data_IF_366543251247
#
_entry.id   IF_366543251247
#
_cell.length_a   1.000
_cell.length_b   1.000
_cell.length_c   1.000
_cell.angle_alpha   90.00
_cell.angle_beta   90.00
_cell.angle_gamma   90.00
#
_symmetry.space_group_name_H-M   'P 1'
#
loop_
_entity.id
_entity.type
_entity.pdbx_description
1 polymer ?
#
# COMPACT_ATOMS: atom_id res chain seq x y z
N UNK A 1 27.96 -20.93 -56.20
CA UNK A 1 28.21 -21.32 -55.53
C UNK A 1 27.60 -20.99 -54.36
N UNK A 2 26.61 -20.92 -53.86
CA UNK A 2 25.59 -21.90 -53.07
C UNK A 2 25.62 -21.52 -51.61
N UNK A 3 24.77 -20.69 -51.38
CA UNK A 3 23.90 -19.83 -49.81
C UNK A 3 23.96 -20.89 -49.04
N UNK A 4 24.25 -20.80 -48.01
CA UNK A 4 24.32 -21.71 -46.86
C UNK A 4 22.89 -21.10 -45.93
N UNK A 5 22.30 -22.14 -45.38
CA UNK A 5 21.27 -21.55 -44.18
C UNK A 5 22.22 -21.90 -42.66
N UNK A 6 21.58 -20.82 -41.88
CA UNK A 6 22.11 -21.21 -40.63
C UNK A 6 21.09 -21.61 -39.91
N UNK A 7 21.22 -23.11 -39.32
CA UNK A 7 19.92 -23.79 -38.43
C UNK A 7 20.16 -23.38 -36.88
N UNK A 8 18.79 -22.62 -36.17
CA UNK A 8 18.69 -22.59 -35.22
C UNK A 8 19.24 -23.68 -33.82
N UNK A 9 19.32 -23.09 -32.52
CA UNK A 9 19.26 -23.92 -31.46
C UNK A 9 18.35 -23.70 -30.45
N UNK A 10 17.22 -24.77 -30.14
CA UNK A 10 15.90 -24.47 -29.35
C UNK A 10 16.20 -24.32 -27.97
N UNK A 11 15.05 -24.08 -27.59
CA UNK A 11 14.79 -23.26 -26.27
C UNK A 11 14.39 -24.55 -25.37
N UNK A 12 14.97 -24.34 -23.72
CA UNK A 12 14.83 -25.27 -22.84
C UNK A 12 13.57 -25.70 -22.44
N UNK A 13 13.30 -27.22 -22.13
CA UNK A 13 11.80 -27.50 -21.68
C UNK A 13 11.94 -27.46 -20.13
N UNK A 14 10.89 -27.17 -19.45
CA UNK A 14 10.33 -27.31 -18.30
C UNK A 14 9.84 -28.26 -18.14
N UNK A 15 10.50 -28.78 -16.65
CA UNK A 15 9.59 -30.09 -15.98
C UNK A 15 8.22 -30.26 -15.60
N UNK A 16 8.00 -31.48 -15.54
CA UNK A 16 6.47 -31.66 -15.31
C UNK A 16 6.50 -32.24 -13.98
N UNK A 17 5.82 -32.20 -12.92
CA UNK A 17 5.58 -33.04 -11.83
C UNK A 17 4.85 -34.37 -11.61
N UNK A 18 5.50 -35.11 -11.04
CA UNK A 18 5.11 -36.98 -11.41
C UNK A 18 4.10 -37.03 -10.29
N UNK A 19 2.81 -37.66 -10.27
CA UNK A 19 1.76 -37.86 -9.81
C UNK A 19 1.97 -39.52 -8.92
N UNK A 20 1.30 -39.76 -7.47
CA UNK A 20 1.77 -40.68 -6.97
C UNK A 20 0.54 -41.76 -7.11
N UNK A 21 1.06 -43.27 -7.13
CA UNK A 21 -0.13 -44.05 -7.84
C UNK A 21 -1.26 -44.31 -6.65
N UNK A 22 -2.35 -44.76 -6.89
CA UNK A 22 -3.51 -45.03 -6.67
C UNK A 22 -3.34 -46.48 -5.58
N UNK A 23 -4.13 -46.36 -4.25
CA UNK A 23 -4.25 -47.82 -3.49
C UNK A 23 -6.20 -47.71 -3.26
N UNK A 24 -6.86 -48.58 -3.66
CA UNK A 24 -7.91 -48.65 -3.21
C UNK A 24 -8.23 -49.29 -1.77
N UNK A 25 -8.95 -48.75 -1.06
CA UNK A 25 -9.89 -49.68 0.01
C UNK A 25 -10.91 -48.66 0.30
N UNK A 26 -12.44 -49.87 -0.18
CA UNK A 26 -13.02 -49.33 0.22
C UNK A 26 -13.69 -49.87 1.50
N UNK A 27 -14.46 -48.63 1.93
CA UNK A 27 -15.49 -48.38 3.47
C UNK A 27 -16.39 -47.66 3.31
N UNK A 28 -17.53 -47.71 2.31
CA UNK A 28 -18.74 -47.03 2.16
C UNK A 28 -19.84 -47.06 3.26
N UNK A 29 -19.76 -46.65 4.33
CA UNK A 29 -20.29 -46.62 5.88
C UNK A 29 -20.12 -45.44 6.66
N UNK A 30 -19.81 -44.33 6.27
CA UNK A 30 -19.93 -43.08 7.05
C UNK A 30 -20.37 -41.91 5.88
N UNK A 31 -21.04 -41.78 4.94
CA UNK A 31 -21.14 -41.06 4.24
C UNK A 31 -22.34 -40.05 3.93
N UNK A 32 -23.30 -40.40 4.38
CA UNK A 32 -24.67 -40.07 3.84
C UNK A 32 -25.29 -38.99 4.67
N UNK A 33 -24.28 -38.69 5.70
CA UNK A 33 -25.78 -37.47 6.87
C UNK A 33 -25.25 -36.71 7.45
N UNK A 34 -23.23 -36.82 7.29
CA UNK A 34 -22.85 -35.87 8.15
C UNK A 34 -22.15 -34.55 7.25
N UNK A 35 -21.56 -34.49 6.20
CA UNK A 35 -20.42 -33.69 5.20
C UNK A 35 -20.60 -32.82 4.79
N UNK A 36 -21.99 -32.08 4.07
CA UNK A 36 -22.61 -31.41 3.18
C UNK A 36 -22.65 -29.68 4.66
N UNK A 37 -22.66 -29.78 5.63
CA UNK A 37 -22.77 -28.79 6.73
C UNK A 37 -21.01 -27.95 6.79
N UNK A 38 -20.44 -28.72 6.84
CA UNK A 38 -18.75 -28.01 7.35
C UNK A 38 -18.32 -27.69 5.93
N UNK A 39 -18.71 -28.38 4.61
CA UNK A 39 -18.23 -28.06 3.54
C UNK A 39 -18.75 -27.02 2.70
N UNK A 40 -19.83 -26.53 3.17
CA UNK A 40 -20.21 -25.33 2.55
C UNK A 40 -20.02 -23.61 3.82
N UNK A 41 -19.76 -24.16 4.99
CA UNK A 41 -18.99 -23.38 5.80
C UNK A 41 -17.41 -22.79 5.03
N UNK A 42 -16.36 -23.84 4.88
CA UNK A 42 -15.19 -23.76 4.95
C UNK A 42 -15.26 -22.99 3.01
N UNK A 43 -16.03 -23.29 2.21
CA UNK A 43 -16.48 -22.73 1.10
C UNK A 43 -16.42 -21.18 1.09
N UNK A 44 -17.74 -20.93 2.19
CA UNK A 44 -18.15 -19.42 2.24
C UNK A 44 -16.76 -18.52 3.00
N UNK A 45 -16.12 -18.94 3.97
CA UNK A 45 -15.43 -18.56 4.23
C UNK A 45 -14.02 -18.20 2.96
N UNK A 46 -13.77 -19.32 2.38
CA UNK A 46 -12.80 -19.14 1.23
C UNK A 46 -13.26 -17.87 0.55
N UNK A 47 -14.57 -17.87 0.26
CA UNK A 47 -14.96 -16.57 -0.73
C UNK A 47 -14.96 -15.60 0.05
N UNK A 48 -15.34 -14.87 1.17
CA UNK A 48 -15.07 -13.70 2.05
C UNK A 48 -13.54 -13.32 1.75
N UNK A 49 -12.54 -14.19 2.10
CA UNK A 49 -11.55 -14.06 2.48
C UNK A 49 -11.05 -13.61 1.28
N UNK A 50 -11.76 -14.31 -0.21
CA UNK A 50 -11.03 -14.05 -1.20
C UNK A 50 -11.68 -12.58 -2.00
N UNK A 51 -12.86 -12.34 -1.58
CA UNK A 51 -13.45 -10.79 -1.32
C UNK A 51 -12.83 -10.07 -1.04
N UNK A 52 -12.72 -10.14 0.28
CA UNK A 52 -12.20 -9.45 1.03
C UNK A 52 -10.35 -8.94 0.50
N UNK A 53 -9.97 -9.84 -0.02
CA UNK A 53 -8.31 -9.69 -0.90
C UNK A 53 -8.72 -8.86 -1.79
N UNK A 54 -9.43 -8.91 -2.78
CA UNK A 54 -9.89 -8.51 -4.11
C UNK A 54 -10.73 -7.03 -3.90
N UNK A 55 -11.12 -6.64 -3.00
CA UNK A 55 -11.21 -5.18 -2.27
C UNK A 55 -10.21 -4.50 -1.81
N UNK A 56 -9.14 -5.22 -1.31
CA UNK A 56 -7.77 -5.11 -0.36
C UNK A 56 -7.12 -4.16 -1.58
N UNK A 57 -6.90 -5.06 -2.82
CA UNK A 57 -5.90 -5.03 -3.59
C UNK A 57 -6.46 -3.90 -4.87
N UNK A 58 -8.22 -4.01 -4.99
CA UNK A 58 -8.74 -2.91 -6.19
C UNK A 58 -9.00 -1.45 -5.06
N UNK A 59 -9.38 -1.29 -4.35
CA UNK A 59 -9.30 0.15 -3.75
C UNK A 59 -8.34 0.98 -4.45
N UNK A 60 -8.62 2.12 -4.99
CA UNK A 60 -7.77 2.68 -5.84
C UNK A 60 -7.07 3.37 -4.55
N UNK A 61 -5.41 3.29 -4.88
CA UNK A 61 -4.79 3.68 -4.37
C UNK A 61 -4.40 5.64 -4.64
N UNK A 62 -5.86 5.70 -4.05
CA UNK A 62 -6.05 7.13 -3.78
C UNK A 62 -5.86 7.53 -2.36
N UNK A 63 -4.95 8.88 -2.09
CA UNK A 63 -4.56 9.26 -0.47
C UNK A 63 -6.05 8.41 0.15
N UNK A 64 -5.90 7.10 1.01
CA UNK A 64 -7.11 7.41 1.84
C UNK A 64 -7.35 8.76 2.57
N UNK A 65 -8.60 9.67 1.81
CA UNK A 65 -9.62 10.50 2.60
C UNK A 65 -9.11 10.07 3.87
N UNK A 66 -9.08 10.44 4.76
CA UNK A 66 -8.99 10.20 6.70
C UNK A 66 -10.65 9.82 6.74
N UNK A 67 -11.08 8.90 6.28
CA UNK A 67 -12.34 8.39 6.78
C UNK A 67 -12.56 8.05 8.40
N UNK A 68 -12.68 9.28 9.24
CA UNK A 68 -13.08 9.75 10.15
C UNK A 68 -13.81 8.64 10.69
N UNK A 69 -14.16 8.27 11.42
CA UNK A 69 -15.47 7.19 12.15
C UNK A 69 -16.25 8.49 12.39
N UNK A 70 -17.48 8.72 12.43
CA UNK A 70 -18.01 9.46 13.04
C UNK A 70 -17.78 9.36 14.80
N UNK A 71 -17.55 8.46 15.60
CA UNK A 71 -16.95 8.61 17.00
C UNK A 71 -15.97 9.15 16.75
N UNK A 72 -14.74 8.76 15.80
CA UNK A 72 -13.68 9.67 16.26
C UNK A 72 -13.92 11.31 16.57
N UNK A 73 -15.35 11.87 14.94
CA UNK A 73 -15.27 12.96 15.50
C UNK A 73 -16.28 13.72 16.81
N UNK A 74 -16.75 12.55 17.62
CA UNK A 74 -17.74 12.76 18.73
C UNK A 74 -16.94 13.41 19.66
N UNK A 75 -17.12 14.67 19.78
CA UNK A 75 -16.36 15.11 21.23
C UNK A 75 -17.28 14.63 22.52
N UNK A 76 -16.51 14.26 23.41
CA UNK A 76 -16.89 14.38 24.96
C UNK A 76 -17.28 15.25 25.55
N UNK A 77 -18.05 14.80 26.50
CA UNK A 77 -18.70 16.71 27.22
C UNK A 77 -17.71 17.18 28.05
N UNK A 78 -17.54 18.69 27.85
CA UNK A 78 -16.10 19.25 27.86
C UNK A 78 -15.27 19.02 27.04
N UNK A 79 -15.51 18.03 25.70
CA UNK A 79 -14.20 18.37 25.03
C UNK A 79 -13.94 19.36 24.03
N UNK A 80 -12.99 19.97 23.68
CA UNK A 80 -12.92 21.29 22.86
C UNK A 80 -11.29 20.80 21.80
N UNK A 81 -12.09 20.99 20.76
CA UNK A 81 -10.99 20.45 19.64
C UNK A 81 -11.11 22.18 19.34
N UNK A 82 -9.78 22.27 18.52
CA UNK A 82 -9.43 22.99 17.60
C UNK A 82 -8.85 22.89 16.27
N UNK A 83 -9.82 23.72 15.21
CA UNK A 83 -9.07 22.75 13.52
C UNK A 83 -8.56 24.34 12.89
N UNK A 84 -7.66 23.81 12.41
CA UNK A 84 -6.73 24.70 11.39
C UNK A 84 -8.03 24.83 10.34
N UNK A 85 -8.32 26.35 9.95
CA UNK A 85 -8.77 26.91 9.11
C UNK A 85 -8.19 26.82 7.80
N UNK A 86 -8.85 25.60 6.97
CA UNK A 86 -8.35 25.14 5.59
C UNK A 86 -7.73 26.37 4.92
N UNK A 87 -8.45 27.62 5.13
CA UNK A 87 -7.68 29.28 4.41
C UNK A 87 -6.72 29.24 4.91
N UNK A 88 -6.28 29.03 6.50
CA UNK A 88 -5.15 29.41 6.73
C UNK A 88 -4.01 29.37 6.19
N UNK A 89 -4.09 28.81 4.65
CA UNK A 89 -2.67 28.74 4.35
C UNK A 89 -2.33 29.73 2.68
N UNK A 90 -3.45 30.13 2.83
CA UNK A 90 -3.83 31.84 2.13
C UNK A 90 -3.83 32.92 3.25
N UNK A 91 -3.03 32.77 4.42
CA UNK A 91 -2.79 33.57 5.02
C UNK A 91 -1.25 34.29 4.78
N UNK A 92 -1.49 35.83 4.04
CA UNK A 92 -0.37 36.24 3.45
C UNK A 92 0.93 36.44 4.72
N UNK A 93 1.18 36.30 5.71
CA UNK A 93 2.02 36.26 6.89
C UNK A 93 2.21 35.27 6.79
N UNK A 94 1.21 33.93 7.08
CA UNK A 94 1.95 32.30 6.76
C UNK A 94 2.21 32.35 5.57
N UNK A 95 2.47 32.62 4.79
CA UNK A 95 3.08 32.76 3.14
C UNK A 95 4.24 33.42 3.34
N UNK A 96 4.62 34.81 3.70
CA UNK A 96 5.97 35.04 3.93
C UNK A 96 6.81 34.47 4.81
N UNK A 97 6.04 33.79 5.96
CA UNK A 97 7.00 33.17 6.67
C UNK A 97 7.71 32.35 6.69
N UNK A 98 6.47 31.15 5.82
CA UNK A 98 7.38 29.93 4.82
C UNK A 98 7.85 30.05 3.83
N UNK A 99 8.07 31.38 2.88
CA UNK A 99 9.25 31.97 2.13
C UNK A 99 10.70 32.53 2.73
N UNK A 100 10.54 33.07 3.90
CA UNK A 100 11.81 33.53 4.54
C UNK A 100 12.25 31.86 5.47
N UNK A 101 11.57 30.99 5.91
CA UNK A 101 12.29 29.22 6.39
C UNK A 101 13.13 29.11 4.76
N UNK A 102 11.88 28.80 4.21
CA UNK A 102 12.71 28.55 2.17
C UNK A 102 14.20 29.10 2.65
N UNK A 103 14.21 30.32 2.27
CA UNK A 103 15.37 30.92 1.81
C UNK A 103 16.39 30.52 2.92
N UNK A 104 15.89 31.11 4.51
CA UNK A 104 16.94 30.82 4.99
C UNK A 104 17.55 28.94 5.10
N UNK A 105 17.02 28.04 4.82
CA UNK A 105 16.99 26.59 4.72
C UNK A 105 18.04 26.44 3.76
N UNK A 106 17.62 27.01 2.65
CA UNK A 106 18.48 27.16 1.71
C UNK A 106 19.88 28.02 1.77
N UNK A 107 19.84 28.87 2.20
CA UNK A 107 21.33 29.26 2.54
C UNK A 107 22.09 28.94 3.24
N UNK A 108 21.65 27.97 4.51
CA UNK A 108 22.69 27.26 5.46
C UNK A 108 22.71 25.73 4.34
N UNK A 109 22.06 25.26 3.89
CA UNK A 109 22.40 23.83 2.96
C UNK A 109 22.90 24.24 2.18
N UNK A 110 23.12 25.42 1.33
CA UNK A 110 23.69 25.48 -0.11
C UNK A 110 24.62 24.83 -0.56
N UNK A 111 26.09 24.38 0.80
CA UNK A 111 26.84 23.34 0.76
C UNK A 111 26.92 22.32 0.65
N UNK A 112 25.75 22.01 0.83
CA UNK A 112 25.79 20.10 1.12
C UNK A 112 25.02 20.17 -0.75
N UNK A 113 24.36 21.41 -1.28
CA UNK A 113 23.61 21.01 -2.69
C UNK A 113 22.48 20.79 -2.11
N UNK A 114 21.77 20.69 -0.95
CA UNK A 114 20.27 20.66 -0.72
C UNK A 114 19.27 21.71 -0.95
N UNK A 115 18.27 21.66 -1.22
CA UNK A 115 18.13 23.39 -2.33
C UNK A 115 16.36 22.61 -1.43
N UNK A 116 15.78 23.57 -0.73
CA UNK A 116 14.17 23.15 -0.06
C UNK A 116 13.25 23.82 -1.34
N UNK A 117 12.22 23.47 -1.62
CA UNK A 117 11.23 24.58 -1.93
C UNK A 117 9.63 24.68 -1.54
N UNK A 118 9.16 23.35 -0.92
CA UNK A 118 8.19 23.38 -0.64
C UNK A 118 8.13 22.49 1.28
N UNK A 119 7.66 23.61 2.34
CA UNK A 119 8.59 23.19 3.63
C UNK A 119 7.93 21.82 3.97
N UNK A 120 6.50 21.72 3.65
CA UNK A 120 5.47 21.02 3.78
C UNK A 120 6.20 19.04 3.59
N UNK A 121 6.83 19.57 2.31
CA UNK A 121 7.08 18.08 1.47
C UNK A 121 8.76 17.71 1.68
N UNK A 122 9.52 18.83 1.67
CA UNK A 122 10.96 18.13 2.00
C UNK A 122 10.92 18.26 3.47
N UNK A 123 10.32 18.28 4.71
CA UNK A 123 10.54 18.45 5.45
C UNK A 123 9.95 16.98 6.08
N UNK A 124 8.96 16.79 5.55
CA UNK A 124 8.11 15.58 5.71
C UNK A 124 9.01 14.20 6.06
N UNK A 125 10.00 14.01 5.52
CA UNK A 125 11.06 12.68 5.93
C UNK A 125 11.76 12.76 7.08
N UNK A 126 11.55 14.36 7.02
CA UNK A 126 12.79 14.64 8.36
C UNK A 126 14.46 14.74 8.08
N UNK A 127 14.80 14.24 6.71
CA UNK A 127 15.94 14.57 6.09
C UNK A 127 16.77 15.70 6.00
N UNK A 128 15.85 16.37 5.67
CA UNK A 128 16.48 17.86 5.72
C UNK A 128 16.80 18.50 7.38
N UNK A 129 15.63 18.25 7.94
CA UNK A 129 15.84 18.54 9.25
C UNK A 129 16.90 17.96 10.06
N UNK A 130 17.34 16.66 9.84
CA UNK A 130 18.70 16.02 9.94
C UNK A 130 20.06 16.82 10.03
N UNK A 131 19.97 17.51 8.17
CA UNK A 131 20.92 17.74 7.82
C UNK A 131 21.29 19.54 8.69
N UNK A 132 20.30 20.14 9.08
CA UNK A 132 20.02 20.91 9.83
C UNK A 132 20.85 21.41 11.30
N UNK A 133 20.86 19.82 11.98
CA UNK A 133 21.61 19.84 13.33
C UNK A 133 22.47 19.10 13.15
N UNK A 134 23.20 18.59 11.86
CA UNK A 134 24.22 18.28 12.10
C UNK A 134 25.80 19.63 11.81
#
# INVERSE_FOLDING_TARGET
>A
MATSPQKSPSSPKSPTPKSPPSRKKDDSFLGKLGGTLARRKKAKEVSELQEEGINAINLPLSPIPFELDPEDTMLEENEVRTMIDPNSRSDPKLQELMKVLIDWINDVLVGERIIVKDLAEDMYDGQVLQKLFE
#
